data_IF_393374760545
#
_entry.id   IF_393374760545
#
_cell.length_a   1.000
_cell.length_b   1.000
_cell.length_c   1.000
_cell.angle_alpha   90.00
_cell.angle_beta   90.00
_cell.angle_gamma   90.00
#
_symmetry.space_group_name_H-M   'P 1'
#
loop_
_entity.id
_entity.type
_entity.pdbx_description
1 polymer ?
#
# COMPACT_ATOMS: atom_id res chain seq x y z
N UNK A 1 -16.96 2.79 35.16
CA UNK A 1 -17.57 3.40 34.28
C UNK A 1 -16.08 4.12 33.54
N UNK A 2 -15.95 3.28 32.59
CA UNK A 2 -14.60 3.84 31.60
C UNK A 2 -14.83 5.06 31.04
N UNK A 3 -14.01 5.83 31.32
CA UNK A 3 -14.28 7.49 30.93
C UNK A 3 -13.54 7.64 29.42
N UNK A 4 -14.31 8.26 28.42
CA UNK A 4 -14.00 8.03 26.71
C UNK A 4 -12.56 8.99 27.07
N UNK A 5 -11.59 8.87 26.85
CA UNK A 5 -10.51 9.73 26.52
C UNK A 5 -10.80 10.36 25.35
N UNK A 6 -10.74 11.57 24.71
CA UNK A 6 -10.91 12.08 23.17
C UNK A 6 -10.04 13.00 23.76
N UNK A 7 -8.55 12.26 22.65
CA UNK A 7 -7.77 13.88 21.80
C UNK A 7 -7.86 13.89 20.47
N UNK A 8 -8.20 15.18 20.30
CA UNK A 8 -8.27 16.28 19.42
C UNK A 8 -6.66 16.61 19.09
N UNK A 9 -6.32 15.84 17.78
CA UNK A 9 -5.73 16.72 17.25
C UNK A 9 -5.65 17.66 15.94
N UNK A 10 -5.04 18.69 15.80
CA UNK A 10 -5.09 19.67 14.79
C UNK A 10 -4.60 18.68 13.41
N UNK A 11 -5.14 18.66 12.38
CA UNK A 11 -4.70 18.16 10.92
C UNK A 11 -4.67 19.01 10.04
N UNK A 12 -2.96 19.58 10.03
CA UNK A 12 -2.94 20.73 8.68
C UNK A 12 -2.47 19.87 7.59
N UNK A 13 -3.62 19.22 6.53
CA UNK A 13 -3.80 18.72 5.19
C UNK A 13 -2.89 20.10 4.55
N UNK A 14 -1.57 19.75 4.19
CA UNK A 14 -0.95 20.71 2.72
C UNK A 14 -1.46 20.36 1.73
N UNK A 15 -2.37 20.84 1.01
CA UNK A 15 -1.95 20.79 -0.21
C UNK A 15 -1.31 21.47 -1.37
N UNK A 16 -0.30 20.45 -2.28
CA UNK A 16 0.78 21.27 -2.69
C UNK A 16 0.19 21.70 -4.16
N UNK A 17 -0.89 21.38 -4.66
CA UNK A 17 -1.03 21.67 -5.91
C UNK A 17 -2.15 23.12 -6.40
N UNK A 18 -2.47 23.35 -5.15
CA UNK A 18 -3.68 24.78 -5.21
C UNK A 18 -3.87 25.79 -4.16
N UNK A 19 -3.17 25.89 -3.21
CA UNK A 19 -3.22 26.73 -1.95
C UNK A 19 -4.68 27.17 -1.53
N UNK A 20 -5.40 25.94 -1.40
CA UNK A 20 -6.66 25.83 -0.62
C UNK A 20 -6.41 24.95 0.38
N UNK A 21 -6.32 26.27 1.41
CA UNK A 21 -6.79 25.32 3.03
C UNK A 21 -8.01 25.18 3.38
N UNK A 22 -8.35 23.85 3.31
CA UNK A 22 -9.88 23.09 4.16
C UNK A 22 -9.48 23.60 5.48
N UNK A 23 -10.22 23.43 5.88
CA UNK A 23 -10.16 24.13 7.35
C UNK A 23 -9.89 22.96 8.40
N UNK A 24 -9.58 22.97 9.33
CA UNK A 24 -9.02 22.09 10.18
C UNK A 24 -10.71 21.27 10.72
N UNK A 25 -10.25 19.80 10.34
CA UNK A 25 -11.20 18.52 10.87
C UNK A 25 -10.56 18.19 12.00
N UNK A 26 -11.38 17.97 13.32
CA UNK A 26 -10.28 17.13 14.27
C UNK A 26 -10.70 16.16 13.87
N UNK A 27 -9.49 15.41 14.28
CA UNK A 27 -9.13 13.77 14.77
C UNK A 27 -10.09 13.45 15.82
N UNK A 28 -11.00 12.44 16.45
CA UNK A 28 -11.95 11.96 17.51
C UNK A 28 -11.30 10.72 17.35
N UNK A 29 -10.53 10.31 18.46
CA UNK A 29 -10.48 8.83 19.01
C UNK A 29 -11.29 8.18 19.47
N UNK A 30 -12.04 7.11 19.09
CA UNK A 30 -13.29 7.15 19.55
C UNK A 30 -12.75 5.68 19.66
N UNK A 31 -12.88 5.00 21.40
CA UNK A 31 -12.62 4.25 22.16
C UNK A 31 -13.71 3.32 21.94
N UNK A 32 -14.35 1.83 20.80
CA UNK A 32 -15.46 1.41 21.48
C UNK A 32 -16.18 1.50 20.22
N UNK A 33 -15.62 1.46 18.90
CA UNK A 33 -16.79 1.62 17.93
C UNK A 33 -17.70 0.22 17.90
N UNK A 34 -18.53 -0.23 18.69
CA UNK A 34 -19.60 -1.31 18.13
C UNK A 34 -20.14 -0.76 16.91
N UNK A 35 -20.15 -1.55 15.91
CA UNK A 35 -21.22 -1.60 14.81
C UNK A 35 -21.77 -1.00 14.01
N UNK A 36 -21.36 0.21 13.68
CA UNK A 36 -22.41 0.90 12.47
C UNK A 36 -21.12 0.78 11.79
N UNK A 37 -22.19 0.31 10.67
CA UNK A 37 -21.23 0.23 9.05
C UNK A 37 -21.33 1.42 8.64
N UNK A 38 -20.35 1.73 8.16
CA UNK A 38 -20.50 3.36 7.13
C UNK A 38 -21.16 2.47 6.25
N UNK A 39 -21.89 3.91 5.09
CA UNK A 39 -21.93 3.56 3.75
C UNK A 39 -20.42 4.12 2.95
N UNK A 40 -20.00 3.77 1.98
CA UNK A 40 -19.11 4.53 1.20
C UNK A 40 -19.41 5.41 0.87
N UNK A 41 -19.43 6.34 1.31
CA UNK A 41 -19.53 7.60 0.55
C UNK A 41 -18.02 8.28 0.35
N UNK A 42 -18.03 9.06 -0.67
CA UNK A 42 -16.27 9.49 -1.09
C UNK A 42 -16.27 10.52 0.03
N UNK A 43 -14.65 11.10 0.77
CA UNK A 43 -15.11 12.07 1.24
C UNK A 43 -15.45 13.40 0.42
N UNK A 44 -15.95 14.29 1.12
CA UNK A 44 -16.38 15.35 0.00
C UNK A 44 -15.55 16.16 -0.75
N UNK A 45 -14.19 16.32 -0.30
CA UNK A 45 -12.66 16.68 -0.67
C UNK A 45 -11.88 16.30 -1.46
N UNK A 46 -12.35 14.93 -2.00
CA UNK A 46 -11.69 14.20 -3.35
C UNK A 46 -9.94 13.78 -2.70
N UNK A 47 -9.61 13.94 -1.24
CA UNK A 47 -8.30 13.76 -0.50
C UNK A 47 -8.42 12.25 -0.14
N UNK A 48 -7.38 11.61 -0.27
CA UNK A 48 -7.29 10.27 0.13
C UNK A 48 -5.95 10.49 1.29
N UNK A 49 -6.43 9.55 2.39
CA UNK A 49 -5.50 9.67 3.82
C UNK A 49 -5.07 8.11 3.64
N UNK A 50 -3.86 7.57 3.48
CA UNK A 50 -3.11 6.88 3.27
C UNK A 50 -2.45 6.70 4.41
N UNK A 51 -2.36 5.09 5.38
CA UNK A 51 -1.42 5.05 6.30
C UNK A 51 -1.09 3.74 6.34
N UNK A 52 0.38 3.84 6.40
CA UNK A 52 1.18 3.03 6.02
C UNK A 52 1.60 2.64 7.45
N UNK A 53 1.25 0.85 7.71
CA UNK A 53 1.01 0.90 9.28
C UNK A 53 2.51 -0.60 9.81
N UNK A 54 2.92 -0.58 10.50
CA UNK A 54 3.75 -1.74 10.73
C UNK A 54 3.10 -2.54 11.35
N UNK A 55 3.06 -4.06 11.08
CA UNK A 55 1.95 -4.90 11.12
C UNK A 55 2.94 -5.63 12.20
N UNK A 56 4.26 -5.78 12.95
CA UNK A 56 4.56 -6.45 13.60
C UNK A 56 4.35 -6.06 15.18
N UNK A 57 4.30 -5.15 14.91
CA UNK A 57 3.59 -3.94 16.39
C UNK A 57 2.03 -3.76 16.40
N UNK A 58 1.35 -3.11 15.74
CA UNK A 58 0.22 -3.15 15.74
C UNK A 58 -0.75 -3.76 14.82
N UNK A 59 -2.21 -3.40 15.72
CA UNK A 59 -3.07 -4.50 15.16
C UNK A 59 -4.13 -3.97 13.76
N UNK A 60 -3.78 -3.77 12.74
CA UNK A 60 -4.55 -2.92 11.95
C UNK A 60 -5.92 -2.33 12.01
N UNK A 61 -6.92 -3.14 12.73
CA UNK A 61 -7.78 -3.08 12.90
C UNK A 61 -7.92 -1.86 14.55
N UNK A 62 -7.17 -0.86 14.43
CA UNK A 62 -6.42 -0.18 15.31
C UNK A 62 -7.29 1.36 14.64
N UNK A 63 -6.73 1.37 13.18
CA UNK A 63 -7.75 2.11 12.09
C UNK A 63 -9.17 2.62 11.87
N UNK A 64 -9.70 1.64 12.76
CA UNK A 64 -11.51 1.79 12.94
C UNK A 64 -11.63 2.91 13.73
N UNK A 65 -10.41 2.70 15.01
CA UNK A 65 -10.94 3.99 16.05
C UNK A 65 -10.61 5.46 15.52
N UNK A 66 -10.12 5.60 14.33
CA UNK A 66 -10.08 6.64 13.66
C UNK A 66 -10.93 7.13 12.63
N UNK A 67 -12.05 8.67 13.36
CA UNK A 67 -13.13 8.58 12.22
C UNK A 67 -13.47 10.53 12.18
N UNK A 68 -13.78 10.76 10.93
CA UNK A 68 -14.07 12.33 10.62
C UNK A 68 -15.15 12.83 11.78
N UNK A 69 -14.98 14.01 12.65
CA UNK A 69 -15.63 14.21 13.52
C UNK A 69 -17.37 14.39 12.57
N UNK A 70 -17.24 15.45 11.84
CA UNK A 70 -18.45 16.06 11.15
C UNK A 70 -18.96 14.88 10.85
N UNK A 71 -18.87 14.49 9.87
CA UNK A 71 -19.44 13.02 8.80
C UNK A 71 -19.26 11.92 9.61
N UNK A 72 -18.32 11.45 10.50
CA UNK A 72 -18.68 9.83 11.17
C UNK A 72 -17.67 9.30 9.66
N UNK A 73 -17.09 9.55 9.38
CA UNK A 73 -16.63 8.74 8.18
C UNK A 73 -15.11 7.77 8.58
N UNK A 74 -14.33 6.76 8.10
CA UNK A 74 -13.11 6.63 8.30
C UNK A 74 -12.15 7.37 7.96
N UNK A 75 -10.94 7.85 9.13
CA UNK A 75 -10.09 8.77 8.64
C UNK A 75 -9.28 8.66 7.41
N UNK A 76 -8.81 7.23 7.42
CA UNK A 76 -8.25 6.89 6.84
C UNK A 76 -8.92 6.18 5.25
N UNK A 77 -8.71 6.41 4.17
CA UNK A 77 -8.83 5.42 3.06
C UNK A 77 -8.60 4.38 2.31
N UNK A 78 -7.14 4.30 2.51
CA UNK A 78 -6.44 2.83 2.02
C UNK A 78 -5.25 2.81 3.41
N UNK A 79 -5.39 1.31 3.93
CA UNK A 79 -3.99 0.96 4.87
C UNK A 79 -3.19 -0.05 4.58
N UNK A 80 -2.34 0.24 4.52
CA UNK A 80 -0.94 -0.23 3.92
C UNK A 80 -0.64 -1.25 5.04
N UNK A 81 -0.68 -2.95 4.99
CA UNK A 81 0.17 -3.53 5.56
C UNK A 81 1.80 -3.58 5.52
N UNK A 82 2.32 -2.94 6.14
CA UNK A 82 4.01 -3.15 5.87
C UNK A 82 4.61 -4.30 7.20
N UNK A 83 5.09 -5.37 6.52
CA UNK A 83 5.57 -5.59 5.22
C UNK A 83 5.31 -6.92 4.76
N UNK A 84 5.18 -7.83 3.59
CA UNK A 84 5.43 -8.54 2.72
C UNK A 84 6.98 -7.99 1.98
N UNK A 85 7.52 -9.20 2.13
CA UNK A 85 8.92 -9.04 1.45
C UNK A 85 8.90 -9.80 0.02
N UNK A 86 9.77 -9.27 -1.40
CA UNK A 86 10.40 -9.85 -2.38
C UNK A 86 11.41 -10.77 -1.86
N UNK A 87 11.65 -11.93 -2.23
CA UNK A 87 12.48 -12.74 -1.80
C UNK A 87 12.59 -13.92 -3.41
N UNK A 88 14.06 -14.69 -3.30
CA UNK A 88 14.17 -16.03 -4.10
C UNK A 88 13.47 -17.38 -4.20
N UNK A 89 12.83 -17.84 -4.55
CA UNK A 89 12.52 -19.21 -4.07
C UNK A 89 14.00 -19.91 -4.52
N UNK A 90 14.50 -20.86 -4.24
CA UNK A 90 15.46 -21.36 -4.98
C UNK A 90 14.65 -22.94 -5.73
N UNK A 91 13.99 -23.30 -4.69
CA UNK A 91 13.07 -24.68 -4.86
C UNK A 91 12.49 -24.12 -6.45
N UNK A 92 11.47 -23.25 -6.51
CA UNK A 92 10.95 -22.90 -7.35
C UNK A 92 11.71 -22.16 -8.88
N UNK A 93 12.91 -21.57 -8.21
CA UNK A 93 13.47 -20.98 -9.10
C UNK A 93 12.97 -19.83 -9.79
N UNK A 94 12.50 -19.05 -8.91
CA UNK A 94 11.28 -17.89 -9.29
C UNK A 94 11.53 -16.96 -7.62
N UNK A 95 10.71 -15.50 -8.15
CA UNK A 95 11.01 -14.67 -7.08
C UNK A 95 9.33 -14.62 -6.82
N UNK A 96 9.20 -14.57 -5.30
CA UNK A 96 8.01 -14.92 -4.69
C UNK A 96 7.59 -13.83 -3.76
N UNK A 97 6.49 -13.78 -3.09
CA UNK A 97 6.23 -13.12 -1.76
C UNK A 97 6.17 -13.79 -0.68
N UNK A 98 6.78 -13.57 -0.03
CA UNK A 98 7.28 -13.81 1.60
C UNK A 98 6.68 -13.05 2.34
N UNK A 99 5.48 -13.82 3.22
CA UNK A 99 4.49 -13.42 4.51
C UNK A 99 5.63 -13.00 5.54
N UNK A 100 6.01 -12.32 5.90
CA UNK A 100 6.29 -12.29 7.87
C UNK A 100 4.92 -12.86 8.59
N UNK A 101 5.15 -13.42 9.69
CA UNK A 101 4.20 -14.09 10.53
C UNK A 101 3.13 -13.01 10.77
N UNK A 102 3.39 -11.96 10.70
CA UNK A 102 2.12 -10.83 11.28
C UNK A 102 1.57 -10.68 10.12
N UNK A 103 1.71 -10.68 9.16
CA UNK A 103 1.11 -10.47 7.59
C UNK A 103 0.56 -11.87 7.11
N UNK A 104 0.85 -13.34 7.79
CA UNK A 104 0.27 -14.24 7.67
C UNK A 104 -0.86 -14.36 8.89
N UNK A 105 -0.77 -14.05 9.69
CA UNK A 105 -1.95 -13.92 10.35
C UNK A 105 -3.22 -12.74 9.67
N UNK A 106 -2.49 -11.51 9.64
CA UNK A 106 -3.50 -10.80 9.12
C UNK A 106 -4.47 -11.10 8.23
N UNK A 107 -4.04 -11.54 7.02
CA UNK A 107 -4.28 -11.81 5.62
C UNK A 107 -5.47 -13.24 6.04
N UNK A 108 -4.83 -14.21 7.10
CA UNK A 108 -5.44 -15.75 7.10
C UNK A 108 -6.81 -14.73 8.38
N UNK A 109 -6.98 -14.10 8.64
CA UNK A 109 -8.02 -13.69 9.86
C UNK A 109 -9.16 -12.92 8.53
N UNK A 110 -10.07 -12.56 9.34
CA UNK A 110 -11.36 -11.43 9.13
C UNK A 110 -10.59 -9.79 9.22
N UNK A 111 -9.30 -9.74 9.52
CA UNK A 111 -9.48 -8.37 9.39
C UNK A 111 -9.11 -7.50 8.11
N UNK A 112 -8.77 -7.84 7.51
CA UNK A 112 -8.95 -7.25 5.80
C UNK A 112 -10.35 -7.27 5.49
N UNK A 113 -11.52 -8.11 5.60
CA UNK A 113 -12.58 -7.96 5.41
C UNK A 113 -13.17 -6.89 6.64
N UNK A 114 -13.18 -6.78 7.74
CA UNK A 114 -13.22 -5.81 8.95
C UNK A 114 -13.09 -4.72 8.79
N UNK A 115 -11.90 -3.99 7.61
CA UNK A 115 -11.31 -3.17 7.36
C UNK A 115 -12.49 -2.53 5.99
N UNK A 116 -12.47 -3.68 5.26
CA UNK A 116 -13.57 -3.57 4.15
C UNK A 116 -15.05 -2.83 4.54
N UNK A 117 -15.52 -3.51 5.99
CA UNK A 117 -17.14 -3.20 6.02
C UNK A 117 -16.85 -1.63 6.80
N UNK A 118 -15.51 -1.72 7.31
CA UNK A 118 -15.63 0.27 7.76
C UNK A 118 -15.38 0.99 6.52
N UNK A 119 -15.58 0.56 4.95
CA UNK A 119 -15.20 1.72 4.12
C UNK A 119 -13.71 1.76 3.92
N UNK A 120 -12.74 1.13 4.34
CA UNK A 120 -11.30 1.39 3.90
C UNK A 120 -11.15 0.22 2.70
N UNK A 121 -9.95 1.26 2.20
CA UNK A 121 -9.31 -0.36 1.52
C UNK A 121 -8.07 -0.49 1.48
N UNK A 122 -8.09 -2.04 1.73
CA UNK A 122 -6.23 -2.87 2.16
C UNK A 122 -5.04 -2.98 1.22
N UNK A 123 -4.17 -2.45 1.04
CA UNK A 123 -3.25 -2.64 -0.10
C UNK A 123 -1.88 -3.30 0.92
N UNK A 124 -1.61 -4.30 0.33
CA UNK A 124 0.03 -4.88 1.09
C UNK A 124 1.33 -4.26 0.42
N UNK A 125 1.97 -3.98 1.41
CA UNK A 125 3.63 -3.44 1.25
C UNK A 125 4.50 -4.50 0.95
N UNK A 126 4.74 -4.95 -0.52
CA UNK A 126 6.16 -5.54 -1.25
C UNK A 126 7.41 -4.58 -0.70
N UNK A 127 8.38 -5.15 0.11
CA UNK A 127 9.38 -4.23 0.18
C UNK A 127 10.55 -5.66 -0.06
N UNK A 128 11.87 -4.35 -0.90
CA UNK A 128 12.65 -5.06 -0.84
C UNK A 128 13.15 -5.86 0.24
N UNK A 129 14.02 -7.05 -0.16
CA UNK A 129 14.59 -8.14 1.06
C UNK A 129 16.43 -8.09 0.50
N UNK A 130 17.39 -8.51 1.00
CA UNK A 130 18.78 -7.94 1.26
C UNK A 130 19.36 -9.05 -0.42
N UNK A 131 18.08 -9.54 -0.77
CA UNK A 131 18.11 -10.82 -1.74
C UNK A 131 17.92 -9.99 -3.21
N UNK A 132 16.58 -9.79 -3.21
CA UNK A 132 15.45 -9.18 -4.28
C UNK A 132 15.23 -7.81 -4.14
N UNK A 133 14.66 -6.81 -5.10
CA UNK A 133 14.39 -5.45 -4.79
C UNK A 133 13.34 -5.38 -5.91
N UNK A 134 12.54 -4.93 -5.49
CA UNK A 134 10.72 -4.48 -6.87
C UNK A 134 11.89 -3.24 -7.75
N UNK A 135 13.11 -3.02 -8.04
CA UNK A 135 13.16 -1.97 -8.83
C UNK A 135 14.37 -2.69 -9.56
N UNK A 136 15.13 -3.93 -9.30
CA UNK A 136 15.86 -5.07 -9.46
C UNK A 136 15.54 -6.14 -10.68
N UNK A 137 14.15 -6.15 -11.17
CA UNK A 137 14.17 -7.68 -12.04
C UNK A 137 13.96 -6.84 -13.70
N UNK A 138 14.39 -8.08 -14.25
CA UNK A 138 14.64 -8.38 -15.34
C UNK A 138 13.22 -8.18 -16.41
N UNK A 139 12.40 -7.50 -17.26
CA UNK A 139 11.63 -7.57 -17.99
C UNK A 139 10.51 -8.74 -17.96
N UNK A 140 11.32 -9.94 -18.13
CA UNK A 140 10.68 -11.10 -18.21
C UNK A 140 9.87 -11.64 -16.67
N UNK A 141 10.92 -11.36 -15.81
CA UNK A 141 10.59 -11.64 -13.93
C UNK A 141 9.79 -10.29 -13.59
N UNK A 142 9.59 -8.89 -13.91
CA UNK A 142 8.34 -8.16 -13.70
C UNK A 142 7.22 -8.95 -13.86
N UNK A 143 6.92 -9.52 -15.04
CA UNK A 143 6.01 -10.00 -16.37
C UNK A 143 5.53 -11.49 -15.21
N UNK A 144 6.44 -12.18 -14.79
CA UNK A 144 5.50 -13.93 -13.79
C UNK A 144 5.58 -12.75 -12.26
N UNK A 145 5.94 -12.23 -11.59
CA UNK A 145 6.00 -11.19 -10.72
C UNK A 145 4.71 -10.42 -10.00
N UNK A 146 4.29 -10.05 -10.81
CA UNK A 146 3.42 -9.28 -11.93
C UNK A 146 2.00 -9.78 -11.52
N UNK A 147 2.70 -11.42 -12.03
CA UNK A 147 1.18 -12.46 -11.83
C UNK A 147 0.66 -12.66 -10.44
N UNK A 148 1.92 -12.84 -9.84
CA UNK A 148 1.97 -13.79 -8.63
C UNK A 148 1.50 -12.66 -7.48
N UNK A 149 1.77 -11.25 -7.73
CA UNK A 149 0.79 -10.53 -7.15
C UNK A 149 -0.64 -10.35 -7.64
N UNK A 150 -0.77 -10.37 -8.76
CA UNK A 150 -2.11 -10.22 -9.17
C UNK A 150 -2.92 -11.78 -8.48
N UNK A 151 -2.67 -12.66 -8.25
CA UNK A 151 -2.87 -13.55 -7.88
C UNK A 151 -3.06 -13.82 -6.29
N UNK A 152 -1.90 -13.17 -5.25
CA UNK A 152 -2.21 -12.81 -4.11
C UNK A 152 -3.11 -11.64 -3.91
N UNK A 153 -3.50 -10.85 -4.46
CA UNK A 153 -4.15 -9.57 -4.02
C UNK A 153 -5.81 -10.39 -3.78
N UNK A 154 -5.81 -10.74 -5.19
CA UNK A 154 -7.01 -12.11 -5.38
C UNK A 154 -7.67 -13.06 -4.26
N UNK A 155 -6.27 -14.06 -3.60
CA UNK A 155 -6.98 -15.00 -3.24
C UNK A 155 -6.74 -14.16 -1.45
N UNK A 156 -6.58 -13.18 -1.56
CA UNK A 156 -6.61 -12.55 -0.55
C UNK A 156 -7.58 -11.51 0.34
N UNK A 157 -8.15 -11.14 -0.99
CA UNK A 157 -9.18 -9.88 -1.13
C UNK A 157 -8.89 -8.57 -0.71
N UNK A 158 -7.08 -8.54 -1.52
CA UNK A 158 -6.37 -7.11 -1.41
C UNK A 158 -6.41 -5.86 -2.59
N UNK A 159 -6.77 -5.06 -2.12
CA UNK A 159 -7.34 -3.62 -3.26
C UNK A 159 -5.87 -3.36 -3.69
N UNK A 160 -5.24 -3.96 -3.55
CA UNK A 160 -3.76 -3.62 -4.60
C UNK A 160 -2.14 -3.90 -3.97
N UNK A 161 -1.35 -3.51 -4.35
CA UNK A 161 0.43 -3.63 -4.11
C UNK A 161 0.66 -1.80 -3.38
N UNK A 162 1.50 -1.72 -2.52
CA UNK A 162 2.42 -0.88 -2.54
C UNK A 162 3.69 -1.39 -2.45
N UNK A 163 4.98 -0.45 -3.57
CA UNK A 163 6.40 -0.96 -3.89
C UNK A 163 6.87 -0.33 -3.15
N UNK A 164 7.83 -0.75 -1.91
CA UNK A 164 8.95 -0.26 -1.77
C UNK A 164 10.25 -0.86 -1.79
N UNK A 165 11.13 -0.05 -2.75
CA UNK A 165 12.65 -0.77 -2.81
C UNK A 165 13.46 -0.48 -1.96
N UNK A 166 13.82 -1.07 -0.44
CA UNK A 166 14.82 -0.70 0.36
C UNK A 166 15.31 -2.37 0.23
N UNK A 167 16.82 -1.94 1.34
CA UNK A 167 17.55 -3.32 2.17
C UNK A 167 17.79 -4.00 1.00
N UNK A 168 17.84 -3.58 -0.39
CA UNK A 168 18.45 -4.71 -1.49
C UNK A 168 19.90 -4.41 -1.40
N UNK A 169 20.94 -5.18 -1.38
CA UNK A 169 22.16 -5.43 -1.42
C UNK A 169 22.81 -6.14 -2.31
N UNK A 170 21.96 -7.12 -2.83
CA UNK A 170 22.46 -8.03 -3.80
C UNK A 170 21.16 -8.18 -4.99
N UNK A 171 21.91 -8.77 -6.34
CA UNK A 171 20.85 -9.30 -7.16
C UNK A 171 21.49 -10.18 -7.92
N UNK A 172 21.85 -11.41 -7.34
CA UNK A 172 22.85 -12.78 -8.13
C UNK A 172 22.08 -13.45 -8.48
N UNK A 173 20.93 -13.51 -8.17
CA UNK A 173 19.55 -14.32 -8.71
C UNK A 173 19.34 -14.07 -9.88
N UNK A 174 19.14 -15.80 -10.75
CA UNK A 174 18.18 -15.13 -12.04
C UNK A 174 16.77 -14.70 -12.13
N UNK A 175 16.66 -13.57 -13.10
CA UNK A 175 15.21 -12.81 -12.77
C UNK A 175 15.94 -11.30 -12.18
N UNK A 176 16.64 -11.25 -11.58
CA UNK A 176 17.64 -9.75 -11.02
C UNK A 176 18.63 -9.29 -12.53
N UNK A 177 18.81 -8.24 -11.74
CA UNK A 177 20.02 -7.12 -12.80
C UNK A 177 19.66 -6.10 -11.81
N UNK A 178 21.23 -4.98 -12.21
CA UNK A 178 21.57 -3.61 -11.23
C UNK A 178 20.12 -2.76 -11.37
N UNK A 179 19.79 -2.22 -10.27
CA UNK A 179 18.61 -1.25 -9.98
C UNK A 179 18.45 -0.22 -11.20
N UNK A 180 16.46 -0.23 -10.93
CA UNK A 180 17.19 1.16 -12.35
C UNK A 180 15.30 1.81 -11.77
N UNK A 181 15.28 3.08 -11.79
CA UNK A 181 13.71 3.50 -11.93
C UNK A 181 13.30 3.12 -12.92
N UNK A 182 13.71 2.73 -13.87
CA UNK A 182 13.12 2.03 -15.15
C UNK A 182 12.23 0.15 -15.19
N UNK A 183 13.13 -0.19 -14.19
CA UNK A 183 12.60 -2.12 -13.61
C UNK A 183 11.69 -1.18 -12.76
N UNK A 184 11.70 -0.43 -12.18
CA UNK A 184 10.52 -0.40 -11.13
C UNK A 184 9.39 0.07 -11.57
N UNK A 185 9.68 0.87 -12.65
CA UNK A 185 8.15 1.23 -13.67
C UNK A 185 7.72 0.18 -14.03
N UNK A 186 8.75 -0.65 -14.86
CA UNK A 186 8.06 -1.98 -15.23
C UNK A 186 7.51 -2.83 -14.29
N UNK A 187 7.70 -2.90 -13.34
CA UNK A 187 7.55 -3.60 -12.65
C UNK A 187 5.87 -2.71 -11.93
N UNK A 188 5.89 -1.60 -11.88
CA UNK A 188 4.27 -1.10 -11.56
C UNK A 188 3.32 -1.25 -12.99
N UNK A 189 3.85 -1.23 -14.51
CA UNK A 189 3.13 -1.69 -15.22
C UNK A 189 2.60 -2.76 -15.98
N UNK A 190 3.72 -3.67 -15.58
CA UNK A 190 3.01 -5.29 -15.41
C UNK A 190 2.12 -5.39 -14.57
N UNK A 191 2.30 -5.07 -13.21
CA UNK A 191 1.60 -5.19 -12.16
C UNK A 191 0.06 -4.78 -12.54
N UNK A 192 -0.11 -3.03 -13.21
CA UNK A 192 -1.04 -3.01 -13.01
C UNK A 192 -1.73 -3.72 -14.54
N UNK A 193 -1.16 -4.05 -15.54
CA UNK A 193 -1.33 -5.01 -16.90
C UNK A 193 -2.13 -6.21 -15.98
N UNK A 194 -1.52 -6.91 -15.03
CA UNK A 194 -1.99 -8.32 -14.54
C UNK A 194 -3.44 -7.96 -13.68
N UNK A 195 -3.54 -6.88 -13.33
CA UNK A 195 -4.88 -6.64 -12.22
C UNK A 195 -5.39 -5.13 -12.46
N UNK A 196 -5.95 -4.60 -13.47
CA UNK A 196 -6.25 -3.39 -14.08
C UNK A 196 -7.09 -2.76 -13.08
N UNK A 197 -8.19 -3.51 -12.59
CA UNK A 197 -9.04 -2.78 -11.50
C UNK A 197 -8.56 -2.69 -10.08
N UNK A 198 -6.99 -3.04 -9.62
CA UNK A 198 -6.56 -2.87 -8.27
C UNK A 198 -5.91 -1.39 -8.15
N UNK A 199 -5.42 -1.18 -7.36
CA UNK A 199 -3.89 -0.62 -6.87
C UNK A 199 -2.93 -0.64 -7.12
N UNK A 200 -2.16 0.20 -7.89
CA UNK A 200 -0.67 -0.46 -8.03
C UNK A 200 -0.04 1.46 -7.63
N UNK A 201 0.54 1.52 -6.30
CA UNK A 201 1.39 2.49 -5.29
C UNK A 201 3.02 1.87 -5.33
N UNK A 202 3.15 2.98 -5.05
CA UNK A 202 4.60 2.96 -5.16
C UNK A 202 5.18 4.05 -4.28
N UNK A 203 6.39 3.36 -3.02
CA UNK A 203 7.16 4.96 -2.36
C UNK A 203 8.38 5.43 -3.44
N UNK A 204 8.28 6.75 -3.98
CA UNK A 204 8.85 7.14 -4.52
C UNK A 204 10.73 7.72 -3.19
N UNK A 205 11.29 6.77 -3.24
CA UNK A 205 12.55 6.30 -2.34
C UNK A 205 13.95 6.33 -3.02
N UNK A 206 14.96 7.09 -3.02
CA UNK A 206 15.86 7.08 -3.29
C UNK A 206 16.38 7.38 -5.24
N UNK A 207 16.87 7.47 -5.32
CA UNK A 207 17.06 6.81 -7.42
C UNK A 207 16.53 6.00 -7.81
N UNK A 208 16.01 4.83 -7.30
CA UNK A 208 15.85 3.77 -7.86
C UNK A 208 14.04 3.60 -8.54
N UNK A 209 13.54 4.64 -7.28
CA UNK A 209 12.18 5.16 -7.79
C UNK A 209 11.77 6.10 -8.44
N UNK A 210 12.97 6.78 -9.37
CA UNK A 210 12.02 7.61 -10.29
C UNK A 210 11.56 7.34 -11.26
N UNK A 211 10.07 7.36 -11.20
CA UNK A 211 9.22 7.48 -12.55
C UNK A 211 9.51 8.58 -13.42
N UNK A 212 10.21 8.33 -13.97
CA UNK A 212 10.08 9.29 -15.38
C UNK A 212 10.28 8.30 -16.83
N UNK A 213 9.88 7.67 -16.68
CA UNK A 213 10.22 6.57 -18.15
C UNK A 213 8.60 6.01 -18.90
N UNK A 214 8.50 6.15 -19.92
CA UNK A 214 7.34 5.73 -20.39
C UNK A 214 7.47 4.28 -20.61
N UNK A 215 6.78 3.59 -20.35
CA UNK A 215 6.91 2.54 -20.53
C UNK A 215 5.44 1.77 -21.46
N UNK A 216 5.82 1.14 -22.64
CA UNK A 216 5.08 0.91 -23.95
C UNK A 216 4.41 1.97 -24.32
N UNK A 217 4.83 3.07 -24.41
CA UNK A 217 4.13 4.69 -24.67
C UNK A 217 3.61 4.72 -23.42
N UNK A 218 3.19 4.65 -22.51
CA UNK A 218 2.26 4.79 -20.97
C UNK A 218 2.90 6.11 -20.27
N UNK A 219 2.40 6.62 -19.69
CA UNK A 219 3.15 7.30 -18.78
C UNK A 219 2.92 6.82 -17.36
N UNK A 220 4.04 6.87 -16.58
CA UNK A 220 3.69 6.48 -14.97
C UNK A 220 2.47 7.23 -14.37
N UNK A 221 1.61 7.68 -14.78
CA UNK A 221 0.44 7.81 -13.78
C UNK A 221 -0.77 7.28 -14.69
N UNK A 222 -0.73 6.58 -15.62
CA UNK A 222 -1.36 5.69 -16.40
C UNK A 222 -1.25 3.94 -15.95
N UNK A 223 -0.08 4.31 -14.72
CA UNK A 223 -0.30 2.72 -14.57
C UNK A 223 0.29 2.98 -12.87
N UNK A 224 0.27 3.71 -12.69
CA UNK A 224 0.67 4.02 -11.11
C UNK A 224 -0.36 5.13 -10.45
N UNK A 225 -1.14 4.37 -9.57
CA UNK A 225 -2.24 5.15 -9.21
C UNK A 225 -1.82 6.61 -7.93
N UNK A 226 -0.81 6.22 -6.88
CA UNK A 226 -0.44 6.67 -6.08
C UNK A 226 1.13 6.43 -5.98
N UNK A 227 1.66 7.90 -5.78
CA UNK A 227 2.66 8.00 -5.27
C UNK A 227 3.73 8.46 -4.11
N UNK A 228 3.66 7.79 -3.37
CA UNK A 228 4.50 8.44 -1.90
C UNK A 228 5.74 9.07 -1.98
N UNK A 229 5.92 10.14 -1.06
CA UNK A 229 7.45 10.73 -1.19
C UNK A 229 7.83 11.33 -0.18
N UNK A 230 8.74 11.07 0.27
CA UNK A 230 9.22 11.97 1.95
C UNK A 230 9.13 13.51 1.32
#
# INVERSE_FOLDING_TARGET
MSQNVTYAFPLQVTSTTTGVHSGADHIVFVKNCKGKKFASSAKPSGIKLFSCMETGSTNPLFHKSFMLEKSGLPLFDVVILFSAKIVYDEQECRLKIWNTPAISGIIQSDVVKQLHDYGMKVVISVLGSEEAGVAHLTDAACKTFAQEIANYCEAYDLDGVFFDDEYTDSWNHPGLTSPSSERAARLCYETKMAMPDKMVTCYIYSRTCGFHSKIEGMEPGDFVDYAISD
#
